data_IF_351673296053
#
_entry.id   IF_351673296053
#
_cell.length_a   1.000
_cell.length_b   1.000
_cell.length_c   1.000
_cell.angle_alpha   90.00
_cell.angle_beta   90.00
_cell.angle_gamma   90.00
#
_symmetry.space_group_name_H-M   'P 1'
#
loop_
_entity.id
_entity.type
_entity.pdbx_description
1 polymer ?
#
# COMPACT_ATOMS: atom_id res chain seq x y z
N UNK A 1 -8.13 16.79 -47.66
CA UNK A 1 -6.44 16.44 -47.13
C UNK A 1 -5.97 16.77 -46.30
N UNK A 2 -5.00 15.69 -45.72
CA UNK A 2 -3.75 16.22 -44.62
C UNK A 2 -3.12 17.29 -44.83
N UNK A 3 -3.30 17.76 -43.24
CA UNK A 3 -2.04 18.91 -43.27
C UNK A 3 -0.83 18.42 -43.11
N UNK A 4 -0.31 18.89 -44.53
CA UNK A 4 1.39 18.53 -44.26
C UNK A 4 2.30 18.86 -43.71
N UNK A 5 2.30 20.60 -43.20
CA UNK A 5 2.95 21.21 -42.77
C UNK A 5 2.38 22.11 -42.02
N UNK A 6 3.09 22.86 -40.95
CA UNK A 6 2.69 23.87 -40.03
C UNK A 6 3.33 24.84 -40.69
N UNK A 7 2.11 26.25 -41.06
CA UNK A 7 3.07 27.52 -41.52
C UNK A 7 2.83 28.67 -40.57
N UNK A 8 4.01 29.02 -40.35
CA UNK A 8 4.36 30.59 -39.28
C UNK A 8 4.28 31.69 -40.51
N UNK A 9 3.14 32.99 -40.47
CA UNK A 9 3.53 33.71 -41.14
C UNK A 9 3.93 35.48 -40.13
N UNK A 10 4.45 36.02 -40.31
CA UNK A 10 4.49 37.34 -39.82
C UNK A 10 5.39 37.16 -38.61
N UNK A 11 6.07 35.99 -38.23
CA UNK A 11 6.61 35.74 -36.51
C UNK A 11 7.71 37.10 -36.11
N UNK A 12 7.56 37.77 -35.18
CA UNK A 12 7.45 38.81 -34.65
C UNK A 12 8.32 39.10 -33.23
N UNK A 13 7.94 37.65 -32.47
CA UNK A 13 7.89 37.23 -31.02
C UNK A 13 9.66 37.76 -30.46
N UNK A 14 10.04 38.82 -29.59
CA UNK A 14 11.21 39.17 -29.42
C UNK A 14 11.95 39.74 -30.45
N UNK A 15 13.05 39.15 -30.55
CA UNK A 15 13.95 39.61 -32.07
C UNK A 15 13.79 39.04 -33.51
N UNK A 16 12.67 38.48 -33.65
CA UNK A 16 12.63 37.94 -34.61
C UNK A 16 11.67 39.15 -35.88
N UNK A 17 12.37 38.87 -37.29
CA UNK A 17 12.33 40.22 -38.29
C UNK A 17 11.25 39.72 -38.90
N UNK A 18 9.84 39.43 -38.51
CA UNK A 18 8.65 39.49 -39.36
C UNK A 18 8.99 37.97 -40.34
N UNK A 19 9.17 37.23 -39.61
CA UNK A 19 10.00 36.08 -40.33
C UNK A 19 8.73 34.99 -40.70
N UNK A 20 8.60 34.57 -41.67
CA UNK A 20 7.64 33.13 -42.47
C UNK A 20 8.80 31.64 -42.71
N UNK A 21 7.91 30.15 -42.01
CA UNK A 21 8.60 29.37 -41.84
C UNK A 21 7.46 28.33 -41.86
N UNK A 22 8.14 27.32 -43.23
CA UNK A 22 7.36 26.42 -43.37
C UNK A 22 8.30 25.04 -42.90
N UNK A 23 7.09 24.15 -41.61
CA UNK A 23 7.90 23.37 -41.13
C UNK A 23 7.17 22.14 -41.31
N UNK A 24 8.03 21.14 -41.93
CA UNK A 24 7.02 20.02 -41.98
C UNK A 24 6.48 19.36 -40.94
N UNK A 25 5.42 18.60 -41.15
CA UNK A 25 4.64 17.93 -39.90
C UNK A 25 5.31 16.44 -39.89
N UNK A 26 4.90 15.83 -38.99
CA UNK A 26 5.03 14.48 -38.90
C UNK A 26 6.89 14.05 -38.86
N UNK A 27 7.74 14.60 -38.75
CA UNK A 27 9.11 15.32 -38.83
C UNK A 27 9.78 15.40 -37.43
N UNK A 28 11.52 15.33 -37.19
CA UNK A 28 12.08 15.43 -36.63
C UNK A 28 12.45 16.97 -37.03
N UNK A 29 12.16 18.29 -36.84
CA UNK A 29 12.36 19.28 -37.21
C UNK A 29 13.49 19.71 -36.10
N UNK A 30 15.04 20.00 -36.66
CA UNK A 30 16.20 20.71 -35.61
C UNK A 30 15.88 22.29 -35.81
N UNK A 31 15.48 23.27 -34.86
CA UNK A 31 16.53 24.35 -35.29
C UNK A 31 17.60 24.94 -34.52
N UNK A 32 18.52 25.23 -35.39
CA UNK A 32 19.73 25.71 -35.30
C UNK A 32 19.93 26.90 -35.31
N UNK A 33 21.21 27.82 -35.01
CA UNK A 33 22.31 29.18 -34.74
C UNK A 33 22.63 29.24 -33.98
N UNK A 34 22.91 30.60 -34.12
CA UNK A 34 24.27 31.14 -32.80
C UNK A 34 23.46 31.43 -31.55
N UNK A 35 23.28 31.45 -30.22
CA UNK A 35 23.53 31.92 -29.36
C UNK A 35 22.49 33.59 -29.82
N UNK A 36 21.29 33.31 -29.11
CA UNK A 36 20.50 34.88 -28.94
C UNK A 36 19.99 34.90 -30.91
N UNK A 37 20.18 33.96 -31.76
CA UNK A 37 19.71 34.25 -33.08
C UNK A 37 18.27 34.06 -32.94
N UNK A 38 17.19 33.80 -32.34
CA UNK A 38 15.61 33.73 -32.41
C UNK A 38 15.01 32.65 -32.52
N UNK A 39 16.14 31.52 -32.29
CA UNK A 39 15.85 30.03 -31.86
C UNK A 39 14.70 29.64 -31.19
N UNK A 40 14.90 30.42 -29.36
CA UNK A 40 13.52 30.28 -28.31
C UNK A 40 13.07 31.02 -28.56
N UNK A 41 12.71 31.82 -29.12
CA UNK A 41 11.67 32.90 -29.58
C UNK A 41 10.32 32.29 -30.93
N UNK A 42 11.27 31.73 -31.87
CA UNK A 42 10.43 30.91 -32.88
C UNK A 42 9.62 29.39 -32.08
N UNK A 43 10.67 29.16 -31.37
CA UNK A 43 10.02 27.46 -30.85
C UNK A 43 9.25 27.68 -30.05
N UNK A 44 9.46 28.46 -28.73
CA UNK A 44 8.64 28.25 -27.35
C UNK A 44 8.09 29.36 -27.48
N UNK A 45 8.14 30.77 -27.89
CA UNK A 45 7.71 31.71 -27.80
C UNK A 45 6.77 32.10 -28.41
N UNK A 46 6.79 31.01 -29.39
CA UNK A 46 5.84 31.58 -30.78
C UNK A 46 4.98 29.76 -30.83
N UNK A 47 5.48 29.41 -31.39
CA UNK A 47 4.91 27.90 -31.79
C UNK A 47 4.29 27.20 -30.65
N UNK A 48 5.26 26.86 -29.66
CA UNK A 48 4.40 26.48 -28.68
C UNK A 48 3.53 27.32 -27.99
N UNK A 49 3.91 28.17 -27.35
CA UNK A 49 2.94 29.65 -26.74
C UNK A 49 1.60 29.30 -27.69
N UNK A 50 1.58 29.33 -28.75
CA UNK A 50 0.67 29.36 -29.74
C UNK A 50 -0.90 28.16 -29.81
N UNK A 51 0.70 26.93 -29.77
CA UNK A 51 -0.25 25.50 -29.76
C UNK A 51 -0.77 25.30 -28.42
N UNK A 52 -0.44 25.76 -27.15
CA UNK A 52 -0.82 25.68 -26.06
C UNK A 52 -2.04 26.10 -25.65
N UNK A 53 -1.83 28.05 -26.04
CA UNK A 53 -2.93 28.64 -25.72
C UNK A 53 -4.28 28.60 -26.72
N UNK A 54 -4.35 27.42 -28.03
CA UNK A 54 -5.27 27.20 -28.82
C UNK A 54 -5.71 26.08 -28.20
N UNK A 55 -5.41 25.08 -27.47
CA UNK A 55 -5.27 23.96 -27.10
C UNK A 55 -6.34 24.42 -25.33
N UNK A 56 -5.52 24.93 -24.66
CA UNK A 56 -6.25 25.95 -23.35
C UNK A 56 -8.13 26.48 -23.78
N UNK A 57 -7.53 27.20 -24.77
CA UNK A 57 -9.02 27.79 -25.45
C UNK A 57 -9.88 26.76 -26.09
N UNK A 58 -9.55 25.58 -26.27
CA UNK A 58 -10.69 24.77 -26.85
C UNK A 58 -11.41 24.03 -25.39
N UNK A 59 -10.57 24.19 -23.94
CA UNK A 59 -11.10 23.59 -23.05
C UNK A 59 -12.21 24.32 -22.32
N UNK A 60 -13.32 23.73 -21.90
CA UNK A 60 -14.26 24.13 -20.66
C UNK A 60 -13.65 25.69 -19.86
N UNK A 61 -14.99 26.25 -20.38
CA UNK A 61 -14.83 27.92 -19.27
C UNK A 61 -13.98 28.13 -18.20
N UNK A 62 -14.59 27.06 -17.48
CA UNK A 62 -14.17 26.54 -16.11
C UNK A 62 -12.76 26.05 -15.91
N UNK A 63 -12.35 24.98 -16.73
CA UNK A 63 -11.23 24.70 -17.05
C UNK A 63 -10.23 25.63 -17.36
N UNK A 64 -10.65 26.52 -17.81
CA UNK A 64 -9.82 27.92 -18.33
C UNK A 64 -9.33 29.15 -16.63
N UNK A 65 -9.99 28.68 -16.00
CA UNK A 65 -9.58 29.51 -14.78
C UNK A 65 -8.35 28.90 -13.73
N UNK A 66 -8.31 27.71 -14.58
CA UNK A 66 -7.07 27.15 -13.31
C UNK A 66 -5.65 26.69 -14.72
N UNK A 67 -5.72 27.29 -15.28
CA UNK A 67 -4.51 27.08 -16.48
C UNK A 67 -3.96 29.03 -16.99
N UNK A 68 -2.57 28.31 -16.73
CA UNK A 68 -2.15 29.76 -17.26
C UNK A 68 -2.37 30.37 -18.36
N UNK A 69 -3.14 31.18 -19.00
CA UNK A 69 -3.41 31.67 -19.98
C UNK A 69 -2.24 32.72 -20.38
N UNK A 70 -1.32 32.17 -21.12
CA UNK A 70 0.03 32.45 -22.19
C UNK A 70 -0.58 33.67 -23.39
N UNK A 71 -0.09 34.70 -23.14
CA UNK A 71 -0.42 35.68 -23.84
C UNK A 71 0.32 35.43 -25.28
N UNK A 72 -0.87 36.13 -25.48
CA UNK A 72 -0.54 35.80 -27.66
C UNK A 72 0.51 36.03 -28.24
N UNK A 73 1.18 35.44 -28.93
CA UNK A 73 2.60 35.65 -29.19
C UNK A 73 1.82 36.12 -30.54
N UNK A 74 3.77 37.11 -30.60
CA UNK A 74 3.24 38.31 -31.90
C UNK A 74 3.49 37.90 -33.20
N UNK A 75 2.76 37.02 -33.84
CA UNK A 75 2.49 36.30 -34.77
C UNK A 75 1.06 36.75 -35.99
N UNK A 76 1.54 36.92 -37.11
CA UNK A 76 0.24 37.49 -37.71
C UNK A 76 -0.47 36.09 -37.99
N UNK A 77 -0.58 34.81 -38.22
CA UNK A 77 -1.04 33.74 -38.60
C UNK A 77 0.00 32.56 -38.42
N UNK A 78 -0.49 31.72 -37.86
CA UNK A 78 -0.07 29.83 -37.99
C UNK A 78 -0.92 29.08 -38.49
N UNK A 79 -0.15 28.57 -39.12
CA UNK A 79 -1.88 27.77 -40.03
C UNK A 79 -0.53 26.27 -39.93
N UNK A 80 -1.67 24.61 -39.30
CA UNK A 80 -1.76 23.45 -39.32
C UNK A 80 -1.21 23.08 -38.03
N UNK A 81 -0.87 23.75 -36.71
CA UNK A 81 -0.50 23.60 -35.37
C UNK A 81 -1.58 22.35 -34.90
N UNK A 82 -0.48 21.97 -34.02
CA UNK A 82 -1.09 20.69 -32.95
C UNK A 82 -1.30 21.45 -31.56
N UNK A 83 -1.74 20.78 -30.83
CA UNK A 83 -1.39 20.85 -29.40
C UNK A 83 -0.05 20.81 -29.22
N UNK A 84 0.85 21.77 -28.16
CA UNK A 84 2.20 21.63 -28.28
C UNK A 84 2.45 21.26 -26.78
N UNK A 85 3.31 20.57 -26.61
CA UNK A 85 4.28 20.27 -24.97
C UNK A 85 5.30 20.52 -25.21
N UNK A 86 5.96 21.57 -24.36
CA UNK A 86 7.56 21.63 -24.08
C UNK A 86 8.01 20.77 -23.29
N UNK A 87 9.22 20.72 -23.44
CA UNK A 87 10.52 19.76 -22.60
C UNK A 87 11.51 20.88 -22.35
N UNK A 88 11.66 21.17 -21.59
CA UNK A 88 12.49 22.05 -20.66
C UNK A 88 13.42 21.18 -20.24
N UNK A 89 15.24 22.16 -19.87
CA UNK A 89 15.53 21.74 -19.06
C UNK A 89 15.35 22.70 -17.74
N UNK A 90 14.02 23.20 -17.26
CA UNK A 90 13.68 24.21 -16.36
C UNK A 90 13.56 23.28 -14.90
N UNK A 91 14.22 23.75 -14.00
CA UNK A 91 14.41 23.17 -12.93
C UNK A 91 12.92 23.22 -12.01
N UNK A 92 12.51 22.21 -12.04
CA UNK A 92 11.24 21.72 -11.42
C UNK A 92 11.01 22.01 -10.20
N UNK A 93 10.27 22.73 -9.76
CA UNK A 93 10.15 23.44 -8.31
C UNK A 93 10.57 22.06 -7.26
N UNK A 94 11.82 22.55 -6.46
CA UNK A 94 12.31 21.51 -5.47
C UNK A 94 10.96 21.07 -4.01
N UNK A 95 10.45 20.43 -4.68
CA UNK A 95 9.74 19.66 -2.88
C UNK A 95 10.69 18.40 -2.67
N UNK A 96 10.65 18.50 -0.91
CA UNK A 96 11.47 18.12 -0.39
C UNK A 96 10.45 16.17 -0.66
N UNK A 97 9.37 16.28 -0.91
CA UNK A 97 8.61 14.80 -1.28
C UNK A 97 8.63 15.00 -1.85
N UNK A 98 9.08 15.35 -3.25
CA UNK A 98 9.36 15.05 -5.10
C UNK A 98 10.49 14.03 -5.36
N UNK A 99 10.45 12.59 -5.25
CA UNK A 99 11.57 11.86 -6.32
C UNK A 99 11.03 11.57 -7.32
N UNK A 100 11.96 10.80 -7.76
CA UNK A 100 12.03 9.93 -9.27
C UNK A 100 11.09 9.21 -9.52
N UNK A 101 10.71 8.60 -8.45
CA UNK A 101 9.40 7.86 -8.38
C UNK A 101 7.86 8.37 -8.25
N UNK A 102 7.67 9.61 -7.94
CA UNK A 102 6.43 10.36 -7.78
C UNK A 102 6.72 11.45 -8.94
N UNK A 103 7.67 11.69 -9.42
CA UNK A 103 7.54 13.17 -10.32
C UNK A 103 6.94 11.57 -12.08
N UNK A 104 7.65 10.19 -11.99
CA UNK A 104 7.78 9.51 -13.34
C UNK A 104 6.29 8.40 -12.61
N UNK A 105 5.58 8.76 -11.86
CA UNK A 105 4.38 7.93 -11.03
C UNK A 105 4.75 6.64 -10.90
N UNK A 106 5.91 5.69 -11.27
CA UNK A 106 6.49 4.82 -10.64
C UNK A 106 6.07 4.12 -9.30
N UNK A 107 6.13 5.42 -8.43
CA UNK A 107 6.26 4.65 -7.35
C UNK A 107 4.37 4.39 -6.89
N UNK A 108 3.20 5.11 -7.19
CA UNK A 108 2.22 4.96 -7.47
C UNK A 108 1.76 3.76 -7.60
N UNK A 109 2.68 3.15 -8.73
CA UNK A 109 1.91 1.85 -9.36
C UNK A 109 2.96 0.92 -8.12
N UNK A 110 3.99 1.06 -7.86
CA UNK A 110 4.52 0.42 -6.50
C UNK A 110 3.66 0.38 -5.38
N UNK A 111 2.80 1.26 -4.77
CA UNK A 111 1.69 1.26 -4.00
C UNK A 111 0.87 0.44 -4.04
N UNK A 112 0.17 0.43 -5.30
CA UNK A 112 -0.85 -0.30 -5.92
C UNK A 112 -0.26 -1.79 -5.68
N UNK A 113 0.95 -2.15 -5.75
CA UNK A 113 1.58 -3.53 -5.74
C UNK A 113 1.33 -4.38 -4.85
N UNK A 114 2.44 -3.49 -3.82
CA UNK A 114 2.47 -3.46 -2.35
C UNK A 114 1.22 -3.69 -1.56
N UNK A 115 0.10 -2.97 -2.21
CA UNK A 115 -0.87 -3.04 -1.29
C UNK A 115 -1.90 -4.24 -1.36
N UNK A 116 -1.82 -4.79 -3.16
CA UNK A 116 -2.17 -5.64 -3.67
C UNK A 116 -2.28 -7.64 -3.22
N UNK A 117 -0.75 -7.95 -3.40
CA UNK A 117 -0.09 -8.24 -3.11
C UNK A 117 0.87 -8.67 -2.43
N UNK A 118 1.21 -7.60 -1.41
CA UNK A 118 2.44 -7.60 -0.72
C UNK A 118 1.94 -8.48 0.81
N UNK A 119 2.81 -9.67 1.02
CA UNK A 119 2.72 -10.05 2.45
C UNK A 119 3.27 -9.66 3.27
N UNK A 120 2.28 -9.04 4.57
CA UNK A 120 2.82 -8.02 5.76
C UNK A 120 3.58 -8.79 6.58
N UNK A 121 4.91 -8.35 7.40
CA UNK A 121 5.12 -8.93 8.38
C UNK A 121 5.63 -8.26 9.41
N UNK A 122 5.33 -8.43 10.81
CA UNK A 122 5.90 -8.13 12.00
C UNK A 122 6.80 -7.49 12.02
N UNK A 123 7.06 -5.85 12.28
CA UNK A 123 8.04 -5.70 12.66
C UNK A 123 9.15 -6.28 13.99
N UNK A 124 8.24 -6.77 14.88
CA UNK A 124 8.81 -6.82 16.30
C UNK A 124 9.56 -8.35 16.40
N UNK A 125 8.60 -9.47 15.14
CA UNK A 125 9.17 -10.91 15.31
C UNK A 125 9.44 -11.49 13.75
N UNK A 126 9.35 -10.80 12.67
CA UNK A 126 9.54 -10.86 11.65
C UNK A 126 8.58 -12.04 10.81
N UNK A 127 7.59 -12.73 11.78
CA UNK A 127 6.42 -13.30 11.33
C UNK A 127 5.48 -13.07 9.96
N UNK A 128 5.69 -13.76 9.26
CA UNK A 128 4.00 -13.23 8.43
C UNK A 128 2.73 -13.18 8.86
N UNK A 129 2.14 -11.93 8.92
CA UNK A 129 0.47 -11.65 9.17
C UNK A 129 -0.57 -12.10 7.91
N UNK A 130 -1.25 -12.92 8.41
CA UNK A 130 -2.35 -13.32 7.76
C UNK A 130 -3.84 -12.76 8.85
N UNK A 131 -4.62 -12.58 7.49
CA UNK A 131 -5.97 -12.32 7.71
C UNK A 131 -6.74 -13.39 6.83
N UNK A 132 -7.48 -14.34 7.52
CA UNK A 132 -8.31 -15.49 7.02
C UNK A 132 -10.13 -14.95 7.69
N UNK A 133 -10.68 -15.28 6.87
CA UNK A 133 -12.54 -15.41 7.31
C UNK A 133 -12.23 -16.47 8.22
N UNK A 134 -13.60 -16.52 8.62
CA UNK A 134 -13.42 -18.19 9.14
C UNK A 134 -14.20 -19.59 8.30
N UNK A 135 -14.35 -18.59 7.05
CA UNK A 135 -14.63 -19.77 6.39
C UNK A 135 -13.62 -19.93 5.07
N UNK A 136 -12.70 -19.31 5.25
CA UNK A 136 -11.47 -19.61 4.92
C UNK A 136 -10.82 -20.64 5.39
N UNK A 137 -10.81 -20.42 6.80
CA UNK A 137 -10.05 -21.30 8.13
C UNK A 137 -10.76 -22.69 7.89
N UNK A 138 -12.21 -22.64 8.10
CA UNK A 138 -12.60 -24.05 7.56
C UNK A 138 -12.68 -25.12 6.50
N UNK A 139 -12.57 -23.82 5.59
CA UNK A 139 -11.71 -24.60 4.12
C UNK A 139 -10.56 -25.34 4.03
N UNK A 140 -9.41 -24.29 4.87
CA UNK A 140 -7.90 -24.81 4.79
C UNK A 140 -8.34 -26.22 5.63
N UNK A 141 -8.95 -26.18 6.76
CA UNK A 141 -9.12 -27.35 7.44
C UNK A 141 -9.66 -28.82 7.04
N UNK A 142 -10.49 -28.35 5.76
CA UNK A 142 -11.22 -29.53 5.66
C UNK A 142 -10.98 -29.87 4.29
N UNK A 143 -9.44 -29.15 3.74
CA UNK A 143 -8.61 -29.71 3.03
C UNK A 143 -7.71 -30.74 3.16
N UNK A 144 -7.40 -31.01 4.42
CA UNK A 144 -6.70 -32.16 5.11
C UNK A 144 -7.38 -33.42 4.71
N UNK A 145 -6.82 -34.28 4.41
CA UNK A 145 -7.07 -36.07 4.31
C UNK A 145 -8.65 -36.58 5.18
N UNK A 146 -9.19 -37.15 4.88
CA UNK A 146 -10.17 -37.83 5.52
C UNK A 146 -9.54 -38.69 6.02
N UNK A 147 -9.95 -38.63 7.70
CA UNK A 147 -9.91 -39.71 8.71
C UNK A 147 -8.71 -38.93 9.59
N UNK A 148 -8.16 -37.65 9.31
CA UNK A 148 -7.26 -36.87 10.21
C UNK A 148 -8.39 -36.47 11.47
N UNK A 149 -7.41 -36.40 12.56
CA UNK A 149 -7.97 -35.58 13.58
C UNK A 149 -7.19 -34.59 13.99
N UNK A 150 -8.19 -33.10 14.15
CA UNK A 150 -7.71 -31.94 14.49
C UNK A 150 -7.94 -31.32 15.76
N UNK A 151 -7.32 -30.66 16.35
CA UNK A 151 -7.73 -29.98 17.76
C UNK A 151 -7.93 -28.71 17.76
N UNK A 152 -8.74 -27.81 18.15
CA UNK A 152 -9.67 -26.34 17.74
C UNK A 152 -8.53 -25.62 19.00
N UNK A 153 -7.92 -25.16 18.81
CA UNK A 153 -7.13 -24.36 20.42
C UNK A 153 -7.26 -23.17 20.32
N UNK A 154 -7.63 -22.16 21.17
CA UNK A 154 -8.00 -21.11 21.40
C UNK A 154 -6.58 -20.63 22.31
N UNK A 155 -5.85 -20.30 21.91
CA UNK A 155 -4.29 -19.38 22.27
C UNK A 155 -5.10 -18.33 23.29
N UNK A 156 -5.09 -18.35 24.40
CA UNK A 156 -5.12 -17.03 25.66
C UNK A 156 -4.02 -16.65 26.15
N UNK A 157 -3.21 -17.12 26.44
CA UNK A 157 -1.96 -16.47 27.37
C UNK A 157 -0.51 -17.84 25.89
N UNK A 158 0.48 -17.05 25.36
CA UNK A 158 1.85 -16.89 24.80
C UNK A 158 2.62 -16.51 25.41
N UNK A 159 3.42 -17.08 25.71
CA UNK A 159 4.99 -17.29 26.06
C UNK A 159 4.81 -15.89 27.41
N UNK A 160 3.98 -15.47 28.17
CA UNK A 160 4.02 -14.72 29.00
C UNK A 160 4.54 -15.26 30.60
N UNK A 161 4.95 -13.82 31.18
CA UNK A 161 5.29 -14.51 32.51
C UNK A 161 4.10 -14.39 33.30
N UNK A 162 3.85 -15.39 34.04
CA UNK A 162 2.65 -15.41 35.47
C UNK A 162 2.01 -16.56 35.67
N UNK A 163 0.83 -16.36 36.74
CA UNK A 163 0.48 -17.31 37.30
C UNK A 163 -0.93 -17.69 36.36
N UNK A 164 -1.90 -16.79 36.24
CA UNK A 164 -2.83 -16.68 35.41
C UNK A 164 -4.11 -17.40 35.71
N UNK A 165 -4.04 -17.36 37.38
CA UNK A 165 -5.31 -17.94 37.98
C UNK A 165 -6.29 -17.59 37.59
N UNK A 166 -6.64 -16.21 37.37
CA UNK A 166 -7.83 -15.81 37.37
C UNK A 166 -8.50 -16.46 35.74
N UNK A 167 -7.59 -16.19 34.68
CA UNK A 167 -7.45 -16.28 33.50
C UNK A 167 -8.18 -18.09 33.37
N UNK A 168 -7.60 -19.15 34.45
CA UNK A 168 -8.08 -20.56 34.66
C UNK A 168 -9.51 -20.65 35.02
N UNK A 169 -9.67 -19.89 36.05
CA UNK A 169 -10.84 -19.61 36.83
C UNK A 169 -11.88 -19.55 35.73
N UNK A 170 -11.46 -18.28 35.11
CA UNK A 170 -12.49 -17.77 34.08
C UNK A 170 -12.71 -19.05 33.03
N UNK A 171 -12.07 -19.46 32.37
CA UNK A 171 -11.91 -20.33 31.65
C UNK A 171 -12.63 -21.83 32.06
N UNK A 172 -13.26 -22.27 33.42
CA UNK A 172 -13.75 -23.00 33.73
C UNK A 172 -15.11 -22.45 34.22
N UNK A 173 -15.10 -21.91 34.33
CA UNK A 173 -16.66 -20.91 34.72
C UNK A 173 -17.34 -20.75 33.09
N UNK A 174 -16.54 -20.56 32.25
CA UNK A 174 -16.77 -20.74 31.26
C UNK A 174 -17.39 -21.80 30.19
N UNK A 175 -17.37 -22.92 31.01
CA UNK A 175 -17.39 -24.13 30.66
C UNK A 175 -16.39 -25.01 30.11
N UNK A 176 -15.74 -24.77 29.86
CA UNK A 176 -14.07 -25.09 29.22
C UNK A 176 -13.71 -26.19 30.12
N UNK A 177 -13.51 -27.52 29.63
CA UNK A 177 -12.89 -28.75 30.55
C UNK A 177 -11.26 -29.09 30.76
N UNK A 178 -10.92 -28.71 29.28
CA UNK A 178 -9.35 -28.94 29.16
C UNK A 178 -8.89 -27.86 28.32
N UNK A 179 -7.35 -27.56 28.89
CA UNK A 179 -6.16 -26.72 28.21
C UNK A 179 -5.32 -26.97 28.03
N UNK A 180 -4.72 -26.76 27.29
CA UNK A 180 -3.15 -27.04 26.25
C UNK A 180 -2.17 -25.97 27.40
N UNK A 181 -1.40 -26.75 28.66
CA UNK A 181 -0.46 -25.41 29.05
C UNK A 181 0.63 -26.60 28.80
N UNK A 182 1.91 -25.41 29.10
CA UNK A 182 3.27 -25.23 28.48
C UNK A 182 3.24 -27.34 27.90
N UNK A 183 2.33 -27.11 26.22
CA UNK A 183 2.20 -28.55 25.85
C UNK A 183 1.87 -29.64 26.53
N UNK A 184 1.55 -29.19 27.51
CA UNK A 184 0.69 -30.73 28.54
C UNK A 184 -0.69 -30.39 28.67
N UNK A 185 -1.48 -31.46 28.42
CA UNK A 185 -2.72 -30.93 28.17
C UNK A 185 -3.68 -31.70 29.70
N UNK A 186 -3.95 -30.73 30.03
CA UNK A 186 -4.66 -30.74 31.63
C UNK A 186 -6.16 -30.35 31.71
N UNK A 187 -6.89 -31.12 32.34
CA UNK A 187 -7.81 -30.50 33.23
C UNK A 187 -8.22 -29.02 33.90
N UNK A 188 -9.04 -28.50 33.85
CA UNK A 188 -9.61 -27.15 34.03
C UNK A 188 -10.04 -26.95 35.38
N UNK A 189 -10.86 -28.78 35.92
CA UNK A 189 -10.98 -29.21 36.96
C UNK A 189 -10.16 -29.41 38.54
N UNK A 190 -8.91 -29.15 38.03
CA UNK A 190 -8.06 -29.42 38.84
C UNK A 190 -6.86 -28.47 39.27
N UNK A 191 -6.56 -28.57 40.40
CA UNK A 191 -5.82 -26.96 40.84
C UNK A 191 -4.55 -26.58 40.09
N UNK A 192 -4.76 -26.12 39.28
CA UNK A 192 -3.32 -26.03 38.05
C UNK A 192 -2.10 -24.77 39.29
N UNK A 193 -1.27 -24.75 39.25
CA UNK A 193 -0.10 -23.78 39.71
C UNK A 193 0.58 -23.70 39.14
N UNK A 194 0.98 -22.57 38.52
CA UNK A 194 1.94 -21.68 37.46
C UNK A 194 2.97 -20.92 38.16
N UNK A 195 4.37 -20.51 37.63
CA UNK A 195 5.33 -20.42 38.55
C UNK A 195 5.21 -19.25 38.09
N UNK A 196 5.04 -18.21 38.72
CA UNK A 196 5.15 -16.40 38.43
C UNK A 196 6.09 -15.66 37.37
N UNK A 197 7.44 -16.70 37.77
CA UNK A 197 8.48 -15.81 37.08
C UNK A 197 9.15 -16.91 35.56
N UNK A 198 8.55 -17.47 35.48
CA UNK A 198 8.66 -18.47 33.88
C UNK A 198 7.67 -17.94 32.92
N UNK A 199 7.72 -18.10 31.58
CA UNK A 199 6.61 -17.73 30.43
C UNK A 199 6.15 -19.12 30.74
N UNK A 200 4.87 -18.99 30.31
CA UNK A 200 3.68 -19.72 30.42
C UNK A 200 3.16 -19.73 29.17
N UNK A 201 2.69 -20.84 28.09
CA UNK A 201 1.32 -21.05 27.18
C UNK A 201 0.10 -21.67 27.70
N UNK A 202 -0.93 -20.86 27.30
CA UNK A 202 -2.37 -21.64 27.49
C UNK A 202 -3.21 -21.45 26.48
N UNK A 203 -3.40 -22.76 25.79
CA UNK A 203 -4.47 -22.81 24.80
C UNK A 203 -5.80 -23.59 25.38
N UNK A 204 -6.24 -23.14 25.25
CA UNK A 204 -8.00 -23.76 25.86
C UNK A 204 -8.60 -24.45 24.73
N UNK A 205 -8.50 -25.97 24.37
CA UNK A 205 -9.31 -26.94 23.74
C UNK A 205 -10.59 -26.73 23.79
N UNK A 206 -11.00 -26.18 22.90
CA UNK A 206 -12.24 -25.60 22.34
C UNK A 206 -13.11 -26.81 21.73
N UNK A 207 -12.42 -27.75 21.01
CA UNK A 207 -13.24 -29.02 20.39
C UNK A 207 -11.92 -30.11 19.67
N UNK A 208 -12.26 -30.91 19.78
CA UNK A 208 -11.33 -32.46 19.16
C UNK A 208 -12.49 -32.77 17.52
N UNK A 209 -12.20 -32.75 16.81
CA UNK A 209 -12.97 -33.08 15.47
C UNK A 209 -12.23 -34.59 14.69
N UNK A 210 -13.05 -35.18 13.93
CA UNK A 210 -12.42 -36.04 13.19
C UNK A 210 -12.70 -35.44 11.55
N UNK A 211 -12.13 -35.42 10.71
CA UNK A 211 -12.17 -34.62 9.49
C UNK A 211 -12.90 -35.58 8.61
N UNK A 212 -14.20 -35.37 8.19
CA UNK A 212 -15.21 -36.23 7.74
C UNK A 212 -16.01 -35.29 6.86
N UNK A 213 -16.90 -36.09 5.72
CA UNK A 213 -18.31 -35.52 5.54
C UNK A 213 -18.85 -34.80 6.05
N UNK A 214 -19.34 -33.54 6.10
CA UNK A 214 -20.59 -33.21 7.33
C UNK A 214 -20.29 -32.37 8.38
N UNK A 215 -18.71 -32.44 8.70
CA UNK A 215 -18.18 -31.48 9.81
C UNK A 215 -18.14 -30.04 9.66
N UNK A 216 -18.78 -29.76 8.56
CA UNK A 216 -18.41 -28.30 7.83
C UNK A 216 -19.09 -26.98 9.67
N UNK A 217 -20.53 -27.37 9.47
CA UNK A 217 -21.34 -26.44 10.54
C UNK A 217 -20.77 -26.54 11.86
N UNK A 218 -20.37 -27.83 12.11
CA UNK A 218 -19.49 -27.90 13.65
C UNK A 218 -18.13 -27.34 13.64
N UNK A 219 -17.28 -27.35 12.60
CA UNK A 219 -15.82 -27.14 13.21
C UNK A 219 -16.27 -25.29 12.73
N UNK A 220 -17.00 -24.90 11.64
CA UNK A 220 -17.28 -23.61 11.64
C UNK A 220 -17.40 -22.82 13.29
N UNK A 221 -18.59 -23.50 14.08
CA UNK A 221 -19.12 -22.80 15.29
C UNK A 221 -17.21 -23.08 16.25
N UNK A 222 -16.89 -24.24 16.20
CA UNK A 222 -15.39 -24.14 17.28
C UNK A 222 -14.72 -22.93 17.00
N UNK A 223 -14.72 -23.29 15.25
CA UNK A 223 -13.31 -21.74 15.06
C UNK A 223 -13.95 -20.39 15.61
N UNK A 224 -15.43 -20.25 15.68
CA UNK A 224 -15.99 -19.14 15.94
C UNK A 224 -15.65 -18.95 17.42
N UNK A 225 -15.98 -19.75 18.13
CA UNK A 225 -15.54 -19.88 19.73
C UNK A 225 -14.21 -19.63 19.83
N UNK A 226 -13.32 -20.56 19.11
CA UNK A 226 -11.69 -20.00 19.42
C UNK A 226 -11.58 -18.32 19.23
N UNK A 227 -12.09 -18.10 18.38
CA UNK A 227 -11.85 -16.89 17.78
C UNK A 227 -12.43 -15.37 18.71
N UNK A 228 -13.54 -15.59 19.00
CA UNK A 228 -14.37 -14.73 20.06
C UNK A 228 -13.30 -15.07 20.88
N UNK A 229 -12.97 -16.02 21.97
CA UNK A 229 -12.28 -16.20 22.86
C UNK A 229 -10.96 -15.58 23.08
N UNK A 230 -10.15 -15.46 21.87
CA UNK A 230 -8.62 -14.91 21.98
C UNK A 230 -8.77 -13.81 21.16
N UNK A 231 -9.85 -12.92 21.25
CA UNK A 231 -10.27 -11.68 20.04
C UNK A 231 -9.81 -11.78 18.87
N UNK A 232 -9.51 -12.88 17.89
CA UNK A 232 -9.43 -13.07 16.45
C UNK A 232 -8.43 -13.56 16.57
N UNK A 233 -7.92 -14.61 16.98
CA UNK A 233 -6.55 -15.68 17.15
C UNK A 233 -7.28 -17.56 17.67
N UNK A 234 -6.60 -18.16 16.23
CA UNK A 234 -7.10 -19.87 16.49
C UNK A 234 -6.19 -20.57 15.88
N UNK A 235 -5.76 -21.35 16.59
CA UNK A 235 -4.47 -22.34 16.62
C UNK A 235 -5.10 -23.69 16.75
N UNK A 236 -4.87 -24.25 14.98
CA UNK A 236 -5.39 -25.75 14.79
C UNK A 236 -4.27 -26.49 14.66
N UNK A 237 -4.17 -27.56 15.36
CA UNK A 237 -3.29 -28.78 15.88
C UNK A 237 -4.13 -30.16 14.97
N UNK A 238 -2.86 -30.38 14.08
CA UNK A 238 -3.19 -32.34 13.67
C UNK A 238 -2.38 -33.17 14.83
N UNK A 239 -3.36 -33.91 14.80
CA UNK A 239 -2.41 -34.91 16.03
C UNK A 239 -1.70 -35.94 15.14
N UNK A 240 -0.11 -35.44 15.88
CA UNK A 240 0.88 -36.53 14.93
C UNK A 240 1.23 -35.59 14.12
N UNK A 241 0.62 -34.22 14.14
CA UNK A 241 1.34 -33.25 12.56
C UNK A 241 1.51 -31.90 12.81
N UNK A 242 1.68 -31.40 12.18
CA UNK A 242 2.00 -29.64 11.91
C UNK A 242 0.95 -28.76 12.79
N UNK A 243 0.95 -27.64 13.48
CA UNK A 243 0.35 -27.00 14.16
C UNK A 243 -0.17 -25.68 13.16
N UNK A 244 -0.85 -25.20 12.66
CA UNK A 244 -1.14 -23.98 11.88
C UNK A 244 -2.02 -22.55 12.83
N UNK A 245 -1.76 -22.04 13.17
CA UNK A 245 -2.14 -21.19 13.16
C UNK A 245 -3.25 -19.35 12.89
N UNK A 246 -4.32 -18.97 12.81
CA UNK A 246 -4.93 -18.19 12.03
C UNK A 246 -5.19 -16.99 12.59
N UNK A 247 -5.82 -15.91 12.20
CA UNK A 247 -5.93 -15.04 12.51
C UNK A 247 -7.33 -14.27 11.54
N UNK A 248 -7.93 -13.75 12.42
CA UNK A 248 -9.43 -12.73 11.64
C UNK A 248 -8.93 -11.51 11.45
N UNK A 249 -7.94 -11.24 12.00
CA UNK A 249 -7.68 -9.99 12.01
C UNK A 249 -6.35 -9.91 11.53
N UNK A 250 -5.90 -8.55 10.86
CA UNK A 250 -4.15 -8.24 10.50
C UNK A 250 -3.22 -7.95 11.31
N UNK A 251 -3.69 -8.86 12.35
CA UNK A 251 -2.48 -8.83 13.55
C UNK A 251 -1.17 -10.09 13.60
N UNK A 252 -0.58 -9.62 14.24
CA UNK A 252 0.82 -10.43 14.57
C UNK A 252 0.51 -11.28 15.59
N UNK A 253 0.19 -12.82 15.70
CA UNK A 253 -0.60 -13.60 16.74
C UNK A 253 0.90 -13.82 17.71
N UNK A 254 1.66 -13.46 17.86
CA UNK A 254 2.78 -13.66 18.35
C UNK A 254 3.16 -12.07 19.77
N UNK A 255 2.73 -11.11 19.06
CA UNK A 255 3.26 -9.98 19.40
C UNK A 255 2.04 -9.18 19.72
N UNK A 256 0.85 -9.48 19.30
CA UNK A 256 -0.33 -8.89 19.56
C UNK A 256 -0.52 -7.37 18.78
N UNK A 257 0.55 -7.28 17.52
CA UNK A 257 0.83 -5.80 17.04
C UNK A 257 -0.71 -6.22 15.74
N UNK A 258 -1.41 -5.03 16.08
CA UNK A 258 -2.44 -5.06 15.02
C UNK A 258 -1.61 -4.00 13.70
N UNK A 259 -1.88 -4.49 12.47
CA UNK A 259 -1.65 -3.73 11.60
C UNK A 259 -3.11 -3.39 10.58
N UNK A 260 -3.22 -2.06 10.64
CA UNK A 260 -4.46 -1.52 9.62
C UNK A 260 -4.12 -2.24 8.35
N UNK A 261 -5.75 -2.23 7.19
CA UNK A 261 -5.70 -2.60 6.57
C UNK A 261 -4.76 -2.13 5.33
N UNK A 262 -3.54 -2.45 4.79
CA UNK A 262 -2.88 -2.00 3.85
C UNK A 262 -3.38 -1.86 2.63
N UNK A 263 -3.75 -0.45 2.46
CA UNK A 263 -3.96 0.15 1.18
C UNK A 263 -3.67 1.04 0.40
N UNK A 264 -3.15 1.79 -0.89
CA UNK A 264 -1.98 2.58 -1.36
C UNK A 264 -1.79 3.39 -0.53
N UNK A 265 -2.45 4.06 0.19
CA UNK A 265 -2.28 5.41 0.56
C UNK A 265 -1.07 4.79 1.86
N UNK A 266 -1.80 3.53 2.18
CA UNK A 266 -0.60 3.23 3.56
C UNK A 266 0.90 3.12 3.10
N UNK A 267 1.55 2.76 1.97
CA UNK A 267 3.02 2.75 1.60
C UNK A 267 2.90 4.72 0.29
N UNK A 268 2.19 5.32 1.01
CA UNK A 268 2.84 6.56 0.97
C UNK A 268 3.28 7.42 1.70
N UNK A 269 4.27 7.63 1.83
CA UNK A 269 4.79 8.60 2.78
C UNK A 269 4.67 10.28 2.21
N UNK A 270 3.90 10.48 1.34
CA UNK A 270 3.24 11.99 1.56
C UNK A 270 1.39 11.59 2.39
N UNK A 271 1.51 10.65 2.87
CA UNK A 271 0.41 10.61 3.22
C UNK A 271 0.60 9.95 5.17
N UNK A 272 -0.98 10.67 5.65
CA UNK A 272 -0.19 10.40 7.34
C UNK A 272 -0.40 8.62 7.84
N UNK A 273 -0.97 8.48 6.91
CA UNK A 273 -1.17 6.69 6.84
C UNK A 273 0.05 6.11 6.67
N UNK A 274 1.03 6.27 5.48
CA UNK A 274 2.46 5.83 5.67
C UNK A 274 3.36 6.42 5.91
N UNK A 275 3.23 7.61 6.35
CA UNK A 275 4.46 8.86 6.46
C UNK A 275 5.23 7.81 7.55
N UNK A 276 6.30 8.43 7.62
CA UNK A 276 7.08 7.52 9.04
C UNK A 276 6.85 8.86 9.85
N UNK A 277 6.65 8.88 11.37
CA UNK A 277 6.20 9.52 12.56
C UNK A 277 7.20 10.76 12.96
N UNK A 278 8.08 10.31 12.67
CA UNK A 278 9.50 10.82 13.27
C UNK A 278 10.12 11.93 12.35
N UNK A 279 10.12 11.79 10.98
CA UNK A 279 10.47 13.04 9.79
C UNK A 279 9.10 13.19 8.81
N UNK A 280 7.84 12.50 9.33
CA UNK A 280 6.75 12.93 8.72
C UNK A 280 6.75 12.81 7.12
N UNK A 281 7.34 11.59 6.58
CA UNK A 281 7.94 11.07 5.51
C UNK A 281 9.03 11.93 4.25
N UNK A 282 9.10 13.13 5.14
CA UNK A 282 11.04 13.53 4.79
C UNK A 282 11.48 12.66 3.94
N UNK A 283 12.02 11.65 4.89
CA UNK A 283 12.97 11.00 5.17
C UNK A 283 14.53 11.39 5.73
N UNK A 284 14.41 12.42 5.84
CA UNK A 284 15.31 13.73 6.75
C UNK A 284 14.74 13.70 8.20
N UNK A 285 16.27 14.63 9.01
CA UNK A 285 15.33 15.33 10.14
C UNK A 285 17.07 15.66 10.01
N UNK A 286 16.78 17.35 10.66
CA UNK A 286 17.57 18.13 10.74
C UNK A 286 18.39 18.00 12.35
N UNK A 287 19.46 17.69 12.50
CA UNK A 287 20.23 17.34 13.48
C UNK A 287 21.13 18.47 13.51
N UNK A 288 21.72 18.96 14.98
CA UNK A 288 22.78 19.66 15.11
C UNK A 288 24.15 19.19 14.52
N UNK A 289 25.41 19.45 13.94
CA UNK A 289 26.19 18.79 13.35
C UNK A 289 27.54 18.86 14.79
N UNK A 290 27.81 17.85 15.81
CA UNK A 290 28.42 18.51 16.51
C UNK A 290 30.17 19.23 16.13
N UNK A 291 30.57 18.79 14.57
CA UNK A 291 31.50 19.54 13.63
C UNK A 291 31.86 20.35 13.53
N UNK A 292 30.49 21.27 13.67
CA UNK A 292 30.03 22.81 13.05
C UNK A 292 29.59 23.55 13.90
#
# INVERSE_FOLDING_TARGET
>A
MSIKKITVRGARQHNLKNINVEIPRDQLTVITGLSGSGKSSLAFDTIYAEGQRRYVESLSAYARQFLDQLERPDVDSIDGLSPAISIEQKTVSRSPRSTVGTVTEVYDYLRLLFSSVGQPHCHNCGLPITRQSVDQIVQNVLSLPEGERVMILAPVVRGRKGEFKKEIEKLARDGFLRARIDNEIVSLDEEIKLDKRRNHTIEVVVDRLLIKPGINDRLAESVRTALKLTNGAVLVAIVDGDEKLYSERMACVNCGINIPPLEPRSFSFNSAYGACKRCHGLGTVLEVDPAK
#
